data_IF_063642868412
#
_entry.id   IF_063642868412
#
_cell.length_a   1.000
_cell.length_b   1.000
_cell.length_c   1.000
_cell.angle_alpha   90.00
_cell.angle_beta   90.00
_cell.angle_gamma   90.00
#
_symmetry.space_group_name_H-M   'P 1'
#
loop_
_entity.id
_entity.type
_entity.pdbx_description
1 polymer ?
#
# COMPACT_ATOMS: atom_id res chain seq x y z
N UNK A 1 -41.13 11.79 33.16
CA UNK A 1 -41.75 10.54 32.64
C UNK A 1 -41.56 10.13 31.70
N UNK A 2 -41.87 10.82 30.57
CA UNK A 2 -41.93 11.09 28.74
C UNK A 2 -40.28 10.95 28.27
N UNK A 3 -39.44 11.58 29.11
CA UNK A 3 -38.06 11.62 28.65
C UNK A 3 -37.10 10.44 28.86
N UNK A 4 -37.58 9.47 29.78
CA UNK A 4 -37.24 8.39 30.35
C UNK A 4 -37.61 7.41 29.26
N UNK A 5 -38.47 7.54 28.56
CA UNK A 5 -38.88 6.48 27.80
C UNK A 5 -38.34 6.71 26.53
N UNK A 6 -38.44 7.85 25.82
CA UNK A 6 -37.46 8.83 24.79
C UNK A 6 -35.82 7.94 24.91
N UNK A 7 -35.18 7.97 25.57
CA UNK A 7 -33.76 7.48 25.89
C UNK A 7 -33.96 6.14 25.92
N UNK A 8 -34.60 5.17 26.28
CA UNK A 8 -35.03 3.37 26.15
C UNK A 8 -35.16 3.25 25.02
N UNK A 9 -36.12 3.94 24.21
CA UNK A 9 -35.99 3.49 22.29
C UNK A 9 -35.19 3.64 22.21
N UNK A 10 -34.15 5.15 22.10
CA UNK A 10 -33.18 5.45 21.38
C UNK A 10 -32.15 4.20 21.86
N UNK A 11 -31.95 4.05 22.86
CA UNK A 11 -30.94 2.43 23.56
C UNK A 11 -31.17 1.10 22.71
N UNK A 12 -32.16 1.08 22.69
CA UNK A 12 -33.16 0.05 22.49
C UNK A 12 -32.92 -0.40 20.53
N UNK A 13 -33.03 1.03 19.97
CA UNK A 13 -32.65 0.74 18.42
C UNK A 13 -31.20 0.81 18.49
N UNK A 14 -30.55 0.91 19.02
CA UNK A 14 -29.04 1.17 18.90
C UNK A 14 -28.36 -0.37 19.28
N UNK A 15 -28.99 -0.88 20.40
CA UNK A 15 -28.58 -2.37 20.57
C UNK A 15 -29.52 -3.17 19.20
N UNK A 16 -30.64 -3.27 18.84
CA UNK A 16 -30.76 -4.03 17.47
C UNK A 16 -30.29 -3.68 16.97
N UNK A 17 -29.56 -2.43 16.28
CA UNK A 17 -28.79 -1.90 14.75
C UNK A 17 -27.40 -3.07 15.06
N UNK A 18 -26.96 -2.81 16.39
CA UNK A 18 -25.49 -3.85 17.08
C UNK A 18 -25.96 -5.24 16.63
N UNK A 19 -26.68 -5.28 17.43
CA UNK A 19 -27.22 -7.23 16.95
C UNK A 19 -27.77 -7.23 15.46
N UNK A 20 -27.85 -6.98 14.46
CA UNK A 20 -28.16 -6.53 12.95
C UNK A 20 -27.01 -6.20 12.58
N UNK A 21 -26.01 -5.65 12.75
CA UNK A 21 -24.75 -5.71 12.14
C UNK A 21 -23.53 -7.22 12.53
N UNK A 22 -24.03 -7.57 13.75
CA UNK A 22 -22.81 -8.93 14.14
C UNK A 22 -23.93 -10.38 13.36
N UNK A 23 -25.02 -10.09 13.02
CA UNK A 23 -25.63 -11.52 12.06
C UNK A 23 -24.95 -11.49 10.66
N UNK A 24 -24.74 -10.28 10.49
CA UNK A 24 -24.86 -9.96 8.34
C UNK A 24 -22.83 -10.33 8.03
N UNK A 25 -22.12 -11.04 9.24
CA UNK A 25 -20.62 -11.00 8.49
C UNK A 25 -20.79 -12.74 7.90
N UNK A 26 -21.32 -13.19 7.30
CA UNK A 26 -21.29 -14.37 6.68
C UNK A 26 -20.72 -13.61 5.06
N UNK A 27 -20.17 -13.98 4.04
CA UNK A 27 -19.40 -13.60 3.06
C UNK A 27 -20.81 -13.89 2.03
N UNK A 28 -21.41 -13.34 2.17
CA UNK A 28 -22.32 -13.09 0.93
C UNK A 28 -22.38 -11.83 0.19
N UNK A 29 -21.44 -11.81 -1.12
CA UNK A 29 -21.68 -10.76 -1.69
C UNK A 29 -22.50 -11.33 -2.80
N UNK A 30 -23.82 -10.73 -2.63
CA UNK A 30 -25.27 -10.78 -3.38
C UNK A 30 -25.78 -9.29 -3.35
N UNK A 31 -25.47 -8.43 -4.11
CA UNK A 31 -25.80 -7.03 -4.75
C UNK A 31 -27.61 -7.12 -4.56
N UNK A 32 -27.96 -7.06 -2.89
CA UNK A 32 -29.15 -6.68 -3.36
C UNK A 32 -29.99 -5.34 -2.52
N UNK A 33 -30.23 -4.92 -3.67
CA UNK A 33 -30.78 -3.11 -3.17
C UNK A 33 -32.32 -3.19 -2.66
N UNK A 34 -32.59 -3.25 -1.93
CA UNK A 34 -34.19 -2.90 -1.57
C UNK A 34 -34.86 -1.68 -2.22
N UNK A 35 -35.24 -2.04 -3.48
CA UNK A 35 -36.52 -1.47 -4.31
C UNK A 35 -37.58 -1.88 -3.51
N UNK A 36 -38.27 -0.58 -2.50
CA UNK A 36 -39.33 -1.09 -2.35
C UNK A 36 -40.36 -0.58 -2.85
N UNK A 37 -40.96 -1.50 -3.81
CA UNK A 37 -41.79 -1.19 -4.48
C UNK A 37 -42.64 -3.28 -4.42
N UNK A 38 -43.77 -2.81 -4.47
CA UNK A 38 -44.60 -4.25 -4.32
C UNK A 38 -44.06 -5.46 -4.04
N UNK A 39 -44.62 -6.31 -2.84
CA UNK A 39 -44.93 -7.93 -2.38
C UNK A 39 -45.56 -8.63 -2.95
N UNK A 40 -44.72 -8.67 -4.44
CA UNK A 40 -45.24 -10.01 -5.64
C UNK A 40 -44.57 -10.14 -6.25
N UNK A 41 -43.11 -10.00 -5.95
CA UNK A 41 -41.91 -10.69 -6.82
C UNK A 41 -41.46 -11.78 -6.32
N UNK A 42 -40.96 -13.03 -6.91
CA UNK A 42 -40.35 -14.22 -6.32
C UNK A 42 -39.16 -13.79 -5.81
N UNK A 43 -38.62 -14.50 -4.78
CA UNK A 43 -37.49 -14.34 -3.81
C UNK A 43 -36.26 -14.37 -4.83
N UNK A 44 -34.84 -13.52 -4.97
CA UNK A 44 -34.26 -13.83 -6.26
C UNK A 44 -33.52 -15.01 -5.82
N UNK A 45 -33.28 -15.85 -6.73
CA UNK A 45 -32.57 -17.25 -6.79
C UNK A 45 -31.13 -16.96 -6.78
N UNK A 46 -30.38 -16.98 -5.77
CA UNK A 46 -29.25 -16.73 -5.52
C UNK A 46 -28.45 -18.14 -6.77
N UNK A 47 -27.42 -17.41 -7.67
CA UNK A 47 -26.74 -17.67 -8.72
C UNK A 47 -26.34 -18.91 -8.37
N UNK A 48 -26.47 -19.96 -8.95
CA UNK A 48 -25.70 -21.61 -8.82
C UNK A 48 -24.36 -21.13 -8.80
N UNK A 49 -23.69 -22.14 -7.95
CA UNK A 49 -22.16 -22.55 -8.24
C UNK A 49 -21.72 -22.26 -9.27
N UNK A 50 -22.32 -22.94 -10.71
CA UNK A 50 -21.75 -23.30 -11.44
C UNK A 50 -22.10 -22.02 -12.77
N UNK A 51 -22.76 -21.08 -12.34
CA UNK A 51 -22.77 -19.82 -13.37
C UNK A 51 -21.38 -18.53 -13.06
N UNK A 52 -20.64 -19.21 -11.98
CA UNK A 52 -20.21 -17.87 -11.40
C UNK A 52 -18.59 -17.90 -12.45
N UNK A 53 -18.34 -16.95 -12.99
CA UNK A 53 -16.79 -16.55 -13.71
C UNK A 53 -15.84 -17.06 -12.90
N UNK A 54 -14.45 -17.03 -13.96
CA UNK A 54 -13.42 -17.29 -13.00
C UNK A 54 -12.67 -16.51 -12.32
N UNK A 55 -13.08 -15.14 -12.62
CA UNK A 55 -12.66 -13.91 -11.94
C UNK A 55 -13.23 -13.74 -10.53
N UNK A 56 -15.02 -14.36 -10.43
CA UNK A 56 -15.25 -14.31 -9.85
C UNK A 56 -15.24 -15.11 -8.37
N UNK A 57 -14.94 -16.44 -8.68
CA UNK A 57 -13.84 -17.41 -8.10
C UNK A 57 -12.99 -16.79 -7.41
N UNK A 58 -11.76 -16.38 -8.39
CA UNK A 58 -10.68 -15.85 -7.83
C UNK A 58 -10.58 -14.76 -6.98
N UNK A 59 -11.45 -14.14 -6.75
CA UNK A 59 -11.61 -12.60 -5.97
C UNK A 59 -12.09 -13.20 -4.81
N UNK A 60 -12.82 -14.22 -4.67
CA UNK A 60 -13.87 -14.95 -3.78
C UNK A 60 -12.79 -15.64 -2.81
N UNK A 61 -11.93 -16.19 -3.58
CA UNK A 61 -10.74 -17.61 -2.82
C UNK A 61 -9.75 -16.31 -2.18
N UNK A 62 -9.53 -15.09 -2.72
CA UNK A 62 -8.58 -14.40 -2.52
C UNK A 62 -9.43 -13.54 -0.65
N UNK A 63 -10.53 -13.19 -1.22
CA UNK A 63 -11.01 -12.39 -0.36
C UNK A 63 -11.22 -13.77 1.29
N UNK A 64 -10.85 -15.00 1.05
CA UNK A 64 -11.11 -16.12 1.76
C UNK A 64 -10.00 -16.52 2.66
N UNK A 65 -8.30 -15.77 1.87
CA UNK A 65 -7.25 -15.97 2.30
C UNK A 65 -6.32 -14.59 2.41
N UNK A 66 -6.81 -13.76 3.20
CA UNK A 66 -6.32 -12.58 3.36
C UNK A 66 -4.63 -12.59 3.36
N UNK A 67 -4.01 -12.82 3.87
CA UNK A 67 -2.22 -13.66 4.05
C UNK A 67 -2.01 -13.73 2.51
N UNK A 68 -2.37 -14.46 1.89
CA UNK A 68 -2.38 -14.92 0.32
C UNK A 68 -2.59 -13.66 -0.50
N UNK A 69 -3.75 -13.02 0.07
CA UNK A 69 -3.61 -11.42 -0.66
C UNK A 69 -2.70 -10.52 -0.60
N UNK A 70 -2.27 -10.62 0.33
CA UNK A 70 -1.32 -9.60 0.95
C UNK A 70 0.35 -10.01 0.43
N UNK A 71 0.21 -11.21 0.72
CA UNK A 71 1.54 -11.19 -0.23
C UNK A 71 1.59 -11.61 -1.81
N UNK A 72 0.69 -11.79 -2.44
CA UNK A 72 0.65 -11.36 -3.95
C UNK A 72 0.24 -9.64 -4.29
N UNK A 73 -0.29 -8.98 -3.04
CA UNK A 73 -0.32 -7.95 -3.44
C UNK A 73 0.71 -6.96 -2.96
N UNK A 74 1.81 -7.32 -2.67
CA UNK A 74 3.17 -6.94 -1.94
C UNK A 74 4.30 -6.83 -3.55
N UNK A 75 4.37 -7.65 -3.77
CA UNK A 75 5.42 -7.66 -4.66
C UNK A 75 4.64 -7.32 -5.93
N UNK A 76 3.08 -7.44 -6.35
CA UNK A 76 2.37 -7.48 -7.38
C UNK A 76 2.63 -5.85 -7.83
N UNK A 77 2.82 -5.06 -6.89
CA UNK A 77 3.01 -2.90 -6.92
C UNK A 77 4.63 -2.56 -7.42
N UNK A 78 5.68 -3.34 -6.46
CA UNK A 78 6.96 -2.84 -6.99
C UNK A 78 7.65 -3.41 -7.86
N UNK A 79 7.39 -4.62 -8.12
CA UNK A 79 7.58 -5.46 -9.27
C UNK A 79 7.45 -5.76 -10.61
N UNK A 80 6.15 -6.20 -10.47
CA UNK A 80 5.03 -6.43 -11.79
C UNK A 80 4.23 -5.09 -12.07
N UNK A 81 3.34 -4.13 -11.96
CA UNK A 81 2.89 -3.14 -11.84
C UNK A 81 4.34 -1.86 -12.75
N UNK A 82 5.63 -1.87 -11.91
CA UNK A 82 6.59 -0.90 -12.31
C UNK A 82 7.42 -1.73 -13.34
N UNK A 83 7.45 -2.83 -13.74
CA UNK A 83 7.87 -3.30 -14.82
C UNK A 83 9.39 -4.00 -14.06
N UNK A 84 9.85 -3.88 -12.94
CA UNK A 84 11.02 -4.45 -12.57
C UNK A 84 11.28 -5.77 -12.61
N UNK A 85 9.91 -7.16 -12.79
CA UNK A 85 10.08 -7.95 -12.52
C UNK A 85 9.13 -8.36 -14.19
N UNK A 86 9.87 -9.22 -15.29
CA UNK A 86 9.24 -9.60 -16.74
C UNK A 86 8.21 -10.28 -16.23
N UNK A 87 6.94 -10.05 -16.34
CA UNK A 87 5.90 -11.46 -16.49
C UNK A 87 5.71 -11.84 -17.75
N UNK A 88 6.50 -11.46 -18.87
CA UNK A 88 6.84 -12.45 -20.18
C UNK A 88 7.68 -13.18 -19.56
N UNK A 89 8.11 -13.62 -19.08
CA UNK A 89 8.90 -15.25 -18.59
C UNK A 89 7.84 -16.39 -17.81
N UNK A 90 6.49 -15.73 -17.56
CA UNK A 90 5.73 -16.40 -17.46
C UNK A 90 5.76 -17.45 -19.29
N UNK A 91 5.49 -17.02 -19.90
CA UNK A 91 5.14 -17.66 -21.06
C UNK A 91 6.57 -17.95 -22.09
N UNK A 92 8.01 -17.02 -21.79
CA UNK A 92 8.83 -17.34 -22.89
C UNK A 92 9.76 -18.76 -21.90
N UNK A 93 9.98 -18.36 -20.44
CA UNK A 93 10.32 -19.65 -19.37
C UNK A 93 9.74 -19.68 -18.16
N UNK A 94 8.73 -20.48 -18.07
CA UNK A 94 7.72 -20.20 -16.66
C UNK A 94 8.70 -21.10 -15.30
N UNK A 95 9.53 -21.87 -15.30
CA UNK A 95 10.26 -22.16 -14.15
C UNK A 95 11.47 -21.30 -14.09
N UNK A 96 11.53 -19.94 -14.63
CA UNK A 96 12.18 -18.86 -13.94
C UNK A 96 11.17 -17.96 -13.59
N UNK A 97 10.46 -17.62 -14.09
CA UNK A 97 9.47 -17.09 -13.53
C UNK A 97 8.60 -17.31 -12.64
N UNK A 98 8.38 -18.89 -11.69
CA UNK A 98 8.07 -19.24 -10.64
C UNK A 98 9.06 -18.93 -9.54
N UNK A 99 10.27 -19.16 -9.95
CA UNK A 99 11.54 -19.08 -9.04
C UNK A 99 11.67 -17.76 -8.69
N UNK A 100 11.49 -16.19 -9.88
CA UNK A 100 11.47 -14.90 -9.36
C UNK A 100 10.06 -14.40 -8.90
N UNK A 101 9.01 -14.91 -9.06
CA UNK A 101 7.51 -14.80 -8.53
C UNK A 101 7.82 -15.51 -6.58
N UNK A 102 8.13 -16.31 -6.85
CA UNK A 102 8.48 -17.32 -5.21
C UNK A 102 9.60 -16.40 -4.15
N UNK A 103 10.62 -15.68 -5.15
CA UNK A 103 11.70 -15.29 -4.10
C UNK A 103 11.16 -13.12 -4.00
N UNK A 104 10.14 -12.65 -5.18
CA UNK A 104 9.52 -11.87 -4.61
C UNK A 104 8.66 -12.13 -3.47
N UNK A 105 8.23 -13.04 -3.62
CA UNK A 105 6.75 -13.31 -2.51
C UNK A 105 7.87 -13.75 -1.48
N UNK A 106 8.44 -14.42 -1.14
CA UNK A 106 9.55 -14.45 -0.02
C UNK A 106 10.28 -13.01 0.75
N UNK A 107 10.75 -12.16 -0.13
CA UNK A 107 11.67 -10.93 0.55
C UNK A 107 10.14 -9.68 0.54
N UNK A 108 9.42 -9.77 -0.19
CA UNK A 108 8.12 -8.58 -0.46
C UNK A 108 7.32 -8.97 0.90
N UNK A 109 6.71 -10.07 0.37
CA UNK A 109 5.61 -11.02 1.43
C UNK A 109 6.21 -10.96 2.53
N UNK A 110 7.10 -11.25 3.12
CA UNK A 110 7.29 -11.35 4.43
C UNK A 110 8.12 -10.09 4.66
N UNK A 111 8.83 -9.20 4.19
CA UNK A 111 9.23 -8.79 4.81
C UNK A 111 7.58 -7.21 5.07
N UNK A 112 7.06 -7.57 4.22
CA UNK A 112 5.36 -6.27 4.43
C UNK A 112 4.75 -7.29 6.03
N UNK A 113 4.60 -8.65 5.84
CA UNK A 113 3.97 -9.48 7.34
C UNK A 113 4.72 -9.05 8.19
N UNK A 114 6.27 -9.48 8.10
CA UNK A 114 7.14 -8.67 9.74
C UNK A 114 6.90 -7.32 9.98
N UNK A 115 6.36 -6.32 9.24
CA UNK A 115 6.37 -4.80 9.42
C UNK A 115 5.04 -4.30 9.78
N UNK A 116 4.22 -5.48 8.77
CA UNK A 116 2.68 -4.86 9.83
C UNK A 116 2.63 -5.66 11.07
N UNK A 117 2.96 -6.61 11.61
CA UNK A 117 2.83 -7.32 13.03
C UNK A 117 3.64 -6.09 13.98
N UNK A 118 4.70 -5.86 13.40
CA UNK A 118 5.15 -5.03 14.19
C UNK A 118 4.70 -3.68 14.37
N UNK A 119 4.11 -3.11 13.41
CA UNK A 119 2.89 -1.85 14.46
C UNK A 119 2.01 -2.46 14.91
N UNK A 120 1.61 -3.64 14.73
CA UNK A 120 0.21 -4.14 15.36
C UNK A 120 0.76 -4.63 16.57
N UNK A 121 1.65 -5.16 17.19
CA UNK A 121 2.26 -6.02 18.09
C UNK A 121 2.62 -4.78 19.28
N UNK A 122 3.45 -3.38 18.50
CA UNK A 122 4.54 -2.84 18.99
C UNK A 122 3.27 -1.26 19.84
N UNK A 123 2.03 -1.58 18.90
CA UNK A 123 1.07 -0.23 18.93
C UNK A 123 1.56 1.25 18.16
N UNK A 124 2.01 1.11 17.09
CA UNK A 124 2.76 1.79 16.41
C UNK A 124 2.17 2.55 15.24
N UNK A 125 2.04 3.23 15.17
CA UNK A 125 1.95 4.59 13.95
C UNK A 125 2.30 4.19 12.46
N UNK A 126 2.00 5.06 11.39
CA UNK A 126 2.42 5.07 9.62
C UNK A 126 3.91 5.40 9.72
N UNK A 127 4.20 6.67 10.48
CA UNK A 127 5.87 7.31 10.81
C UNK A 127 6.84 5.47 11.06
N UNK A 128 6.00 4.73 11.90
CA UNK A 128 6.55 4.00 12.27
C UNK A 128 6.93 2.80 11.12
N UNK A 129 5.27 2.55 10.38
CA UNK A 129 5.69 1.89 8.71
C UNK A 129 6.86 2.33 8.18
N UNK A 130 6.67 3.96 8.00
CA UNK A 130 8.02 4.47 6.94
C UNK A 130 9.52 4.12 7.13
N UNK A 131 9.45 4.20 8.45
CA UNK A 131 10.68 3.85 9.17
C UNK A 131 11.07 2.33 8.56
N UNK A 132 10.65 1.37 9.58
CA UNK A 132 10.19 0.03 8.92
C UNK A 132 10.76 0.08 7.65
N UNK A 133 9.78 0.68 6.68
CA UNK A 133 9.86 0.59 5.27
C UNK A 133 11.56 0.93 4.48
N UNK A 134 12.08 1.69 5.15
CA UNK A 134 13.24 2.34 5.01
C UNK A 134 14.46 1.24 5.48
N UNK A 135 13.92 0.96 6.25
CA UNK A 135 15.05 -0.78 6.95
C UNK A 135 14.92 -1.89 6.20
N UNK A 136 13.99 -1.87 5.62
CA UNK A 136 13.43 -3.21 4.77
C UNK A 136 14.17 -2.89 3.29
N UNK A 137 14.40 -1.39 3.04
CA UNK A 137 14.84 -1.36 1.54
C UNK A 137 16.48 -1.30 1.33
N UNK A 138 17.03 -0.97 2.67
CA UNK A 138 18.45 -0.96 3.26
C UNK A 138 19.01 -2.39 3.05
N UNK A 139 17.71 -3.45 3.30
CA UNK A 139 18.38 -4.88 3.75
C UNK A 139 18.18 -5.16 2.20
N UNK A 140 16.85 -5.32 1.40
CA UNK A 140 17.24 -5.78 0.44
C UNK A 140 18.24 -5.01 -0.79
N UNK A 141 18.04 -3.90 -1.22
CA UNK A 141 18.47 -2.97 -1.99
C UNK A 141 20.55 -2.76 -1.55
N UNK A 142 20.70 -2.70 -0.41
CA UNK A 142 22.01 -2.65 0.24
C UNK A 142 22.75 -3.86 0.57
N UNK A 143 22.07 -5.08 1.24
CA UNK A 143 22.45 -6.36 1.68
C UNK A 143 22.08 -7.19 0.99
N UNK A 144 21.03 -7.43 0.07
CA UNK A 144 21.09 -8.44 -0.99
C UNK A 144 20.99 -8.26 -2.47
N UNK A 145 21.05 -6.81 -2.92
CA UNK A 145 20.64 -6.75 -4.42
C UNK A 145 22.00 -5.98 -4.81
N UNK A 146 22.88 -5.30 -4.23
CA UNK A 146 23.68 -4.42 -3.96
C UNK A 146 23.60 -2.96 -4.65
N UNK A 147 22.25 -2.83 -5.03
CA UNK A 147 22.13 -1.39 -6.16
C UNK A 147 22.49 0.14 -5.19
N UNK A 148 22.51 -0.09 -3.97
CA UNK A 148 22.78 1.02 -3.32
C UNK A 148 23.91 1.06 -3.27
N UNK A 149 25.41 0.09 -4.08
CA UNK A 149 26.52 0.35 -4.30
C UNK A 149 27.54 0.37 -5.46
N UNK A 150 26.58 -0.86 -6.50
CA UNK A 150 27.13 -1.01 -7.67
C UNK A 150 26.60 -0.02 -8.80
N UNK A 151 27.90 0.87 -9.25
CA UNK A 151 27.23 2.14 -10.03
C UNK A 151 26.71 1.43 -11.26
N UNK A 152 27.49 0.35 -11.79
CA UNK A 152 26.64 -0.55 -13.43
C UNK A 152 25.72 -1.37 -12.88
N UNK A 153 25.07 -1.31 -11.54
CA UNK A 153 23.31 -2.50 -11.74
C UNK A 153 22.74 -1.81 -12.81
N UNK A 154 21.99 -2.78 -13.54
CA UNK A 154 21.30 -2.76 -14.31
C UNK A 154 20.06 -1.48 -13.92
N UNK A 155 19.57 -2.04 -13.31
CA UNK A 155 18.35 -0.73 -13.07
C UNK A 155 18.68 0.36 -12.22
N UNK A 156 20.33 0.33 -11.51
CA UNK A 156 20.33 2.10 -11.30
C UNK A 156 20.43 3.74 -12.57
N UNK A 157 20.99 2.42 -13.85
CA UNK A 157 21.17 3.34 -14.82
C UNK A 157 22.40 4.50 -14.74
N UNK A 158 22.19 5.74 -15.20
CA UNK A 158 22.56 6.74 -14.58
C UNK A 158 23.14 6.96 -13.44
N UNK A 159 21.86 6.68 -12.55
CA UNK A 159 21.83 7.42 -11.40
C UNK A 159 22.96 6.72 -10.27
N UNK A 160 23.64 5.60 -10.78
CA UNK A 160 24.65 4.79 -10.55
C UNK A 160 26.15 5.42 -10.29
N UNK A 161 26.09 6.26 -11.20
CA UNK A 161 27.41 7.21 -11.20
C UNK A 161 26.90 9.17 -10.83
N UNK A 162 25.78 9.04 -10.86
CA UNK A 162 25.45 11.00 -10.39
C UNK A 162 25.16 10.91 -9.05
N UNK A 163 25.70 11.35 -8.01
CA UNK A 163 25.66 11.45 -6.93
C UNK A 163 26.53 10.08 -6.34
N UNK A 164 27.40 9.38 -6.85
CA UNK A 164 28.20 8.40 -6.46
C UNK A 164 29.41 8.88 -5.62
N UNK A 165 29.10 8.55 -4.42
CA UNK A 165 30.24 9.19 -3.16
C UNK A 165 30.41 8.07 -2.33
N UNK A 166 31.95 8.00 -1.84
CA UNK A 166 32.29 6.81 -0.83
C UNK A 166 31.54 5.39 -1.08
N UNK A 167 31.11 4.90 -2.35
CA UNK A 167 30.95 3.72 -2.78
C UNK A 167 29.61 3.39 -2.80
N UNK A 168 28.92 4.66 -2.57
CA UNK A 168 27.23 5.04 -2.12
C UNK A 168 26.70 5.75 -3.50
N UNK A 169 25.89 5.10 -4.29
CA UNK A 169 24.57 5.87 -5.33
C UNK A 169 23.77 6.81 -4.29
N UNK A 170 24.29 7.84 -4.08
CA UNK A 170 23.33 8.37 -3.27
C UNK A 170 22.14 8.79 -3.44
N UNK A 171 21.89 9.65 -4.78
CA UNK A 171 20.35 10.15 -5.31
C UNK A 171 19.41 8.68 -5.61
N UNK A 172 20.14 7.70 -6.24
CA UNK A 172 19.49 6.52 -6.10
C UNK A 172 19.50 5.63 -4.93
N UNK A 173 19.74 6.31 -3.91
CA UNK A 173 19.59 5.53 -2.67
C UNK A 173 18.21 5.85 -2.18
N UNK A 174 17.96 7.09 -1.51
CA UNK A 174 17.30 8.34 -1.12
C UNK A 174 15.87 8.37 -1.96
N UNK A 175 15.61 7.95 -3.48
CA UNK A 175 14.67 7.69 -3.89
C UNK A 175 14.30 6.27 -3.85
N UNK A 176 14.83 5.43 -3.62
CA UNK A 176 14.48 3.77 -3.70
C UNK A 176 14.28 3.68 -2.43
N UNK A 177 14.82 3.72 -1.12
CA UNK A 177 14.55 3.92 0.22
C UNK A 177 12.96 4.78 0.45
N UNK A 178 12.96 5.70 0.08
CA UNK A 178 11.36 6.26 -0.56
C UNK A 178 10.12 5.10 -0.88
N UNK A 179 11.04 5.30 -2.49
CA UNK A 179 10.44 3.69 -2.78
C UNK A 179 10.04 2.78 -2.35
N UNK A 180 10.68 2.37 -1.21
CA UNK A 180 10.52 0.91 -0.73
C UNK A 180 9.50 1.03 0.73
N UNK A 181 10.21 2.26 1.22
CA UNK A 181 9.23 2.47 2.06
C UNK A 181 7.76 2.78 2.18
N UNK A 182 7.51 3.65 1.09
CA UNK A 182 6.12 4.06 0.25
C UNK A 182 5.22 2.44 -0.39
N UNK A 183 5.84 2.08 -1.40
CA UNK A 183 5.59 1.19 -2.42
C UNK A 183 5.25 -0.21 -2.40
N UNK A 184 6.41 -0.82 -1.73
CA UNK A 184 6.98 -1.94 -1.38
C UNK A 184 6.01 -2.48 0.29
N UNK A 185 6.17 -1.20 1.03
CA UNK A 185 5.72 -1.42 2.04
C UNK A 185 4.54 -1.14 3.11
N UNK A 186 4.18 0.30 2.60
CA UNK A 186 2.91 1.35 3.32
C UNK A 186 1.99 0.77 2.71
N UNK A 187 2.18 0.93 0.97
CA UNK A 187 0.99 0.67 0.10
C UNK A 187 -0.01 -0.62 0.49
N UNK A 188 0.67 -1.22 0.02
CA UNK A 188 0.44 -2.87 0.38
C UNK A 188 -0.08 -2.99 1.72
N UNK A 189 0.10 -2.35 2.83
CA UNK A 189 -0.56 -2.60 4.39
C UNK A 189 -1.66 -1.51 4.45
N UNK A 190 -1.54 -0.64 3.50
CA UNK A 190 -2.70 0.27 3.36
C UNK A 190 -3.93 -0.04 2.62
N UNK A 191 -3.78 -0.75 1.63
CA UNK A 191 -4.65 -1.51 0.50
C UNK A 191 -5.37 -2.54 1.42
N UNK A 192 -4.57 -3.30 2.26
CA UNK A 192 -5.02 -4.60 2.79
C UNK A 192 -5.76 -4.07 4.28
N UNK A 193 -5.57 -3.10 4.59
CA UNK A 193 -6.85 -2.16 5.35
C UNK A 193 -7.74 -2.02 5.22
N UNK A 194 -8.06 -1.43 3.60
CA UNK A 194 -9.18 -0.86 2.81
C UNK A 194 -10.16 -2.39 2.46
N UNK A 195 -9.41 -3.17 2.28
CA UNK A 195 -9.98 -4.72 1.76
C UNK A 195 -10.77 -5.70 2.46
N UNK A 196 -9.50 -5.46 3.88
CA UNK A 196 -10.19 -6.28 4.98
C UNK A 196 -10.32 -5.59 6.29
N UNK A 197 -10.77 -4.57 6.64
CA UNK A 197 -11.14 -3.14 7.27
C UNK A 197 -10.94 -3.90 9.07
N UNK A 198 -11.97 -5.20 8.94
CA UNK A 198 -12.12 -5.98 10.24
C UNK A 198 -10.60 -6.62 11.21
N UNK A 199 -9.58 -7.25 9.70
CA UNK A 199 -8.12 -7.10 10.19
C UNK A 199 -7.22 -6.09 10.45
N UNK A 200 -7.76 -5.19 10.64
CA UNK A 200 -6.63 -3.64 9.99
C UNK A 200 -5.87 -3.21 11.34
N UNK A 201 -6.39 -3.91 12.74
CA UNK A 201 -5.70 -4.01 13.90
C UNK A 201 -5.70 -5.13 14.45
N UNK A 202 -5.85 -6.09 14.32
CA UNK A 202 -5.92 -7.62 14.00
C UNK A 202 -4.09 -8.48 14.09
N UNK A 203 -3.69 -9.12 14.76
CA UNK A 203 -2.17 -10.15 14.34
C UNK A 203 -3.04 -10.93 13.30
N UNK A 204 -2.45 -11.40 12.03
CA UNK A 204 -2.77 -12.08 11.09
C UNK A 204 -1.42 -13.57 11.29
N UNK A 205 -0.73 -13.21 12.48
CA UNK A 205 0.16 -14.56 12.79
C UNK A 205 0.26 -14.94 13.89
N UNK A 206 0.37 -15.99 14.33
CA UNK A 206 0.52 -16.63 15.69
C UNK A 206 2.61 -16.46 15.75
N UNK A 207 3.11 -16.49 16.80
CA UNK A 207 4.17 -16.48 17.52
C UNK A 207 5.21 -17.01 16.44
N UNK A 208 5.01 -18.45 16.43
CA UNK A 208 5.21 -19.57 15.78
C UNK A 208 5.78 -19.06 14.06
N UNK A 209 4.52 -18.84 13.54
CA UNK A 209 4.29 -18.27 11.84
C UNK A 209 4.76 -16.79 12.14
N UNK A 210 5.53 -15.76 12.76
CA UNK A 210 5.97 -15.08 12.71
C UNK A 210 7.73 -15.45 12.72
N UNK A 211 8.12 -16.13 13.16
CA UNK A 211 9.20 -16.76 13.81
C UNK A 211 9.61 -17.36 12.04
N UNK A 212 8.56 -18.02 11.29
CA UNK A 212 8.59 -19.13 10.34
C UNK A 212 8.79 -17.68 9.02
N UNK A 213 8.22 -16.88 9.55
CA UNK A 213 8.28 -15.34 8.24
C UNK A 213 9.53 -14.82 8.00
N UNK A 214 10.15 -14.63 9.53
CA UNK A 214 11.06 -14.12 9.51
C UNK A 214 12.67 -15.06 8.86
N UNK A 215 12.16 -16.23 9.05
CA UNK A 215 13.35 -17.40 8.56
C UNK A 215 13.42 -17.04 7.48
N UNK A 216 12.32 -17.13 6.95
CA UNK A 216 11.67 -17.18 5.41
C UNK A 216 12.75 -15.82 4.68
N UNK A 217 12.50 -14.82 5.18
CA UNK A 217 13.16 -13.39 5.05
C UNK A 217 14.74 -13.35 5.22
N UNK A 218 15.59 -14.32 6.03
CA UNK A 218 16.67 -14.25 6.42
C UNK A 218 16.62 -15.32 4.95
N UNK A 219 16.21 -16.54 4.74
CA UNK A 219 16.61 -17.48 3.77
C UNK A 219 16.56 -16.25 2.01
N UNK A 220 15.81 -16.24 2.62
CA UNK A 220 15.64 -15.17 0.59
C UNK A 220 16.66 -14.13 0.90
N UNK A 221 16.82 -13.53 1.57
CA UNK A 221 18.16 -12.92 1.97
C UNK A 221 19.31 -13.55 1.18
N UNK A 222 19.82 -14.57 2.00
CA UNK A 222 20.83 -15.23 1.70
C UNK A 222 20.14 -15.55 -0.05
N UNK A 223 19.70 -15.96 -0.21
CA UNK A 223 19.34 -16.51 -1.90
C UNK A 223 20.05 -15.42 -2.93
N UNK A 224 18.83 -14.34 -2.53
CA UNK A 224 19.53 -12.81 -3.27
C UNK A 224 20.55 -12.72 -3.22
N UNK A 225 21.31 -12.05 -1.78
CA UNK A 225 23.02 -12.11 -1.65
C UNK A 225 23.70 -12.86 -2.70
N UNK A 226 23.87 -14.56 -2.83
CA UNK A 226 24.54 -15.77 -3.26
C UNK A 226 23.87 -15.32 -5.06
N UNK A 227 22.89 -14.80 -5.59
CA UNK A 227 22.39 -14.85 -6.73
C UNK A 227 23.08 -13.61 -7.30
N UNK A 228 23.05 -12.63 -6.50
CA UNK A 228 23.48 -11.13 -7.03
C UNK A 228 24.83 -11.61 -7.11
N UNK A 229 25.92 -11.81 -6.15
CA UNK A 229 27.21 -12.10 -6.43
C UNK A 229 27.84 -12.74 -7.39
N UNK A 230 27.14 -13.64 -8.07
CA UNK A 230 27.30 -14.59 -9.45
C UNK A 230 27.02 -13.92 -10.27
N UNK A 231 26.16 -12.97 -10.33
CA UNK A 231 25.46 -11.97 -11.67
C UNK A 231 26.59 -10.59 -11.66
N UNK A 232 27.00 -10.06 -10.66
CA UNK A 232 27.78 -9.15 -10.70
C UNK A 232 29.20 -9.61 -10.71
N UNK A 233 29.75 -10.44 -11.04
CA UNK A 233 31.15 -11.17 -11.46
C UNK A 233 31.85 -10.05 -11.19
N UNK A 234 32.90 -9.58 -10.66
CA UNK A 234 33.95 -9.26 -10.48
C UNK A 234 33.82 -7.60 -9.45
N UNK A 235 32.57 -7.47 -8.98
CA UNK A 235 32.09 -6.53 -7.39
C UNK A 235 31.67 -7.36 -6.78
N UNK A 236 32.47 -6.66 -5.84
CA UNK A 236 32.04 -7.39 -4.14
C UNK A 236 31.57 -5.49 -3.65
N UNK A 237 31.16 -5.25 -2.78
CA UNK A 237 30.81 -4.03 -2.21
C UNK A 237 31.68 -3.62 -1.12
N UNK A 238 32.15 -4.88 -0.20
CA UNK A 238 33.21 -5.15 1.14
C UNK A 238 32.36 -5.18 1.81
N UNK A 239 32.95 -5.59 3.00
CA UNK A 239 32.29 -5.42 4.63
C UNK A 239 32.24 -5.06 5.51
N UNK A 240 32.82 -3.60 4.94
CA UNK A 240 32.68 -1.88 5.14
C UNK A 240 31.38 -1.66 5.29
N UNK A 241 30.75 -1.93 3.57
CA UNK A 241 29.53 -1.12 3.57
C UNK A 241 28.17 -2.01 3.97
N UNK A 242 28.52 -3.74 4.24
CA UNK A 242 27.64 -4.62 4.12
C UNK A 242 27.56 -3.96 5.73
N UNK A 243 28.23 -4.63 6.22
CA UNK A 243 27.95 -3.73 7.59
C UNK A 243 27.56 -2.25 7.94
N UNK A 244 28.18 -1.20 7.33
CA UNK A 244 27.27 -0.62 7.32
C UNK A 244 25.76 -0.35 7.22
N UNK A 245 25.13 -0.32 6.24
CA UNK A 245 24.00 -1.01 5.65
C UNK A 245 23.40 -1.76 6.84
N UNK A 246 23.53 -2.99 7.71
CA UNK A 246 23.04 -3.62 8.58
C UNK A 246 23.21 -2.79 9.73
N UNK A 247 24.09 -1.93 10.24
CA UNK A 247 23.88 -1.10 11.30
C UNK A 247 22.79 -0.17 11.54
N UNK A 248 23.02 0.83 10.42
CA UNK A 248 21.86 1.67 9.75
C UNK A 248 20.54 1.37 9.57
N UNK A 249 19.96 -0.08 9.07
CA UNK A 249 19.03 -0.44 9.05
C UNK A 249 18.27 -1.15 10.21
N UNK A 250 19.20 -1.68 11.26
CA UNK A 250 18.91 -1.79 12.62
C UNK A 250 18.52 -0.73 13.41
N UNK A 251 19.30 0.81 13.15
CA UNK A 251 18.78 2.16 13.57
C UNK A 251 17.99 2.36 13.24
N UNK A 252 16.82 2.21 12.14
CA UNK A 252 16.10 2.35 11.94
C UNK A 252 15.05 1.61 12.45
N UNK A 253 14.82 0.27 12.39
CA UNK A 253 14.74 -0.86 13.01
C UNK A 253 14.15 0.13 14.77
N UNK A 254 15.62 0.30 15.75
CA UNK A 254 15.09 0.92 16.96
C UNK A 254 14.51 2.11 16.88
N UNK A 255 14.66 3.59 15.95
CA UNK A 255 13.87 4.44 15.85
C UNK A 255 12.33 4.28 15.53
N UNK A 256 12.06 3.43 14.84
CA UNK A 256 10.82 2.97 14.65
C UNK A 256 9.61 2.12 16.07
N UNK A 257 10.99 1.58 16.29
CA UNK A 257 9.88 0.85 17.73
C UNK A 257 10.21 2.03 18.87
N UNK A 258 10.79 3.17 19.26
CA UNK A 258 11.30 3.98 20.10
C UNK A 258 10.55 5.12 20.04
N UNK A 259 9.99 5.51 18.29
CA UNK A 259 8.87 6.57 18.27
C UNK A 259 7.60 6.75 18.78
N UNK A 260 7.44 7.91 19.51
CA UNK A 260 5.85 7.85 19.91
C UNK A 260 5.07 7.94 19.36
N UNK A 261 3.73 6.85 19.77
CA UNK A 261 2.75 6.53 19.18
C UNK A 261 1.72 7.67 18.47
N UNK A 262 2.04 8.85 18.55
CA UNK A 262 1.14 9.76 18.56
C UNK A 262 2.38 10.87 17.68
N UNK A 263 3.35 10.68 17.25
CA UNK A 263 4.29 11.08 16.39
C UNK A 263 3.53 11.72 15.28
N UNK A 264 3.12 10.96 14.56
CA UNK A 264 1.99 11.74 13.40
C UNK A 264 0.80 11.13 14.19
N UNK A 265 -0.01 12.47 13.72
CA UNK A 265 -1.80 12.21 14.16
C UNK A 265 -2.19 12.60 13.28
N UNK A 266 -3.25 12.49 12.66
CA UNK A 266 -4.62 13.11 11.97
C UNK A 266 -5.09 14.17 12.76
N UNK A 267 -5.86 14.91 11.44
CA UNK A 267 -6.40 15.98 12.75
C UNK A 267 -7.81 15.24 12.92
N UNK A 268 -8.59 15.37 13.67
CA UNK A 268 -9.94 15.19 14.82
C UNK A 268 -10.54 15.46 13.44
N UNK A 269 -11.94 14.65 12.55
CA UNK A 269 -13.48 15.20 12.25
C UNK A 269 -12.70 14.35 10.64
N UNK A 270 -13.58 15.89 9.92
CA UNK A 270 -13.59 15.09 8.62
C UNK A 270 -12.50 15.18 7.80
N UNK A 271 -12.03 14.66 6.92
CA UNK A 271 -11.41 15.17 5.79
C UNK A 271 -11.16 16.56 5.23
N UNK A 272 -9.93 17.17 5.30
CA UNK A 272 -9.44 18.64 4.83
C UNK A 272 -9.69 18.81 3.82
N UNK A 273 -8.65 17.58 2.55
CA UNK A 273 -8.89 17.83 1.17
C UNK A 273 -9.86 16.45 0.61
N UNK A 274 -10.46 17.45 -0.72
CA UNK A 274 -11.00 16.67 -1.21
C UNK A 274 -10.44 14.77 -2.06
N UNK A 275 -11.27 13.85 -2.38
CA UNK A 275 -10.46 12.96 -2.72
C UNK A 275 -9.58 13.15 -4.14
N UNK A 276 -9.75 14.06 -5.15
CA UNK A 276 -9.10 14.78 -5.74
C UNK A 276 -7.84 15.02 -5.47
N UNK A 277 -7.59 16.14 -3.95
CA UNK A 277 -6.66 16.69 -3.77
C UNK A 277 -5.66 15.04 -3.80
N UNK A 278 -5.93 14.38 -2.65
CA UNK A 278 -5.91 13.14 -2.15
C UNK A 278 -4.63 12.33 -3.33
N UNK A 279 -5.69 12.08 -4.12
CA UNK A 279 -5.13 11.29 -5.72
C UNK A 279 -3.82 12.18 -6.12
N UNK A 280 -4.11 13.36 -6.58
CA UNK A 280 -3.08 14.33 -6.97
C UNK A 280 -1.52 14.22 -6.05
N UNK A 281 -1.87 14.14 -4.46
CA UNK A 281 -0.72 14.28 -3.55
C UNK A 281 -0.54 12.47 -3.71
N UNK A 282 -0.95 11.91 -3.67
CA UNK A 282 -0.62 10.37 -4.01
C UNK A 282 0.22 10.12 -5.45
N UNK A 283 -0.27 11.18 -6.62
CA UNK A 283 0.15 10.33 -8.05
C UNK A 283 1.29 11.44 -7.94
N UNK A 284 1.66 12.58 -7.51
CA UNK A 284 2.75 12.99 -7.28
C UNK A 284 4.07 12.91 -6.63
N UNK A 285 4.26 12.19 -5.49
CA UNK A 285 4.78 11.41 -4.44
C UNK A 285 6.03 10.83 -5.62
N UNK A 286 5.83 9.76 -6.59
CA UNK A 286 6.77 9.20 -8.02
C UNK A 286 7.48 9.93 -8.24
N UNK A 287 6.92 10.81 -9.29
CA UNK A 287 7.84 11.59 -10.01
C UNK A 287 8.63 12.80 -8.94
N UNK A 288 8.12 13.05 -8.09
CA UNK A 288 8.87 13.75 -7.26
C UNK A 288 9.69 13.65 -6.70
N UNK A 289 9.93 12.07 -6.66
CA UNK A 289 10.82 11.63 -5.80
C UNK A 289 11.96 10.81 -6.89
N UNK A 290 11.86 9.33 -7.61
CA UNK A 290 12.54 8.69 -8.40
C UNK A 290 12.57 9.69 -9.59
N UNK A 291 11.44 10.08 -10.09
CA UNK A 291 12.04 10.42 -11.55
C UNK A 291 12.93 12.32 -11.13
N UNK A 292 12.42 12.65 -10.05
CA UNK A 292 13.43 13.81 -10.26
C UNK A 292 14.79 13.97 -10.17
N UNK A 293 15.44 12.86 -9.75
CA UNK A 293 17.25 12.04 -9.44
C UNK A 293 17.35 11.87 -10.87
N UNK A 294 16.68 11.20 -11.97
CA UNK A 294 16.68 11.24 -13.18
C UNK A 294 16.60 12.21 -13.87
N UNK A 295 15.70 13.21 -13.78
CA UNK A 295 15.96 15.08 -14.71
C UNK A 295 16.71 15.63 -13.60
N UNK A 296 17.16 15.32 -12.79
CA UNK A 296 18.64 16.16 -12.43
C UNK A 296 19.91 15.82 -13.16
N UNK A 297 20.01 14.94 -12.84
CA UNK A 297 21.11 13.81 -13.90
C UNK A 297 21.37 14.40 -15.15
N UNK A 298 20.09 14.23 -16.17
CA UNK A 298 20.28 14.89 -17.37
C UNK A 298 20.54 16.15 -17.49
N UNK A 299 20.62 17.22 -16.11
CA UNK A 299 20.08 18.71 -16.47
C UNK A 299 21.21 18.63 -15.80
N UNK A 300 22.40 18.03 -15.43
CA UNK A 300 23.80 17.79 -15.08
C UNK A 300 23.57 19.09 -13.80
N UNK A 301 22.60 19.03 -12.91
CA UNK A 301 22.31 19.62 -11.83
C UNK A 301 23.10 19.29 -10.64
N UNK A 302 23.75 19.98 -9.73
CA UNK A 302 24.45 19.36 -8.31
C UNK A 302 23.53 18.07 -7.73
N UNK A 303 24.21 16.87 -7.28
CA UNK A 303 23.51 15.69 -7.11
C UNK A 303 22.87 16.41 -5.36
N UNK A 304 23.51 16.39 -4.73
CA UNK A 304 22.82 17.42 -3.39
C UNK A 304 21.66 18.03 -3.50
N UNK A 305 21.05 18.76 -4.56
CA UNK A 305 19.84 19.11 -5.19
C UNK A 305 18.44 18.24 -4.74
N UNK A 306 18.55 17.11 -6.01
CA UNK A 306 17.70 15.87 -6.05
C UNK A 306 17.92 15.17 -4.75
N UNK A 307 18.92 15.29 -3.90
CA UNK A 307 19.37 14.28 -2.81
C UNK A 307 18.33 14.89 -1.55
N UNK A 308 18.64 16.23 -1.28
CA UNK A 308 17.67 16.97 -0.01
C UNK A 308 15.96 17.17 -0.45
N UNK A 309 16.01 17.35 -1.77
CA UNK A 309 14.74 17.74 -2.62
C UNK A 309 13.78 16.44 -2.37
N UNK A 310 14.33 15.02 -2.42
CA UNK A 310 13.00 14.15 -2.13
C UNK A 310 13.23 13.70 -1.04
N UNK A 311 14.02 13.87 -0.09
CA UNK A 311 13.41 13.86 1.25
C UNK A 311 12.19 15.07 1.34
N UNK A 312 12.91 16.18 1.38
CA UNK A 312 11.75 17.23 1.74
C UNK A 312 10.60 16.77 1.24
N UNK A 313 9.89 16.73 0.11
CA UNK A 313 8.88 16.55 -1.01
C UNK A 313 7.93 15.41 -0.31
N UNK A 314 8.85 14.14 -0.14
CA UNK A 314 8.31 12.79 0.36
C UNK A 314 7.92 13.04 1.49
N UNK A 315 8.86 13.65 2.41
CA UNK A 315 8.19 14.34 3.85
C UNK A 315 6.90 15.13 3.80
N UNK A 316 7.39 15.99 3.27
CA UNK A 316 6.53 17.22 2.94
C UNK A 316 4.52 16.74 2.70
N UNK A 317 4.83 15.70 1.80
CA UNK A 317 3.91 15.44 0.88
C UNK A 317 2.73 13.79 1.80
N UNK A 318 3.45 13.34 2.15
CA UNK A 318 2.98 12.08 2.94
C UNK A 318 2.26 12.95 4.41
N UNK A 319 3.18 14.14 5.11
CA UNK A 319 2.68 14.58 6.39
C UNK A 319 1.60 15.11 6.08
N UNK A 320 1.28 16.10 4.72
CA UNK A 320 0.22 16.71 4.79
C UNK A 320 -1.33 16.29 4.23
N UNK A 321 -0.83 14.63 3.27
CA UNK A 321 -2.04 13.95 3.09
C UNK A 321 -2.67 13.47 4.51
N UNK A 322 -1.32 12.74 5.58
CA UNK A 322 -1.99 12.33 6.69
C UNK A 322 -2.45 13.17 7.72
N UNK A 323 -1.97 14.12 7.62
CA UNK A 323 -2.86 15.55 8.67
C UNK A 323 -3.94 15.79 8.10
N UNK A 324 -4.35 15.67 6.61
CA UNK A 324 -5.29 16.03 5.82
C UNK A 324 -6.19 14.94 5.82
N UNK A 325 -6.01 13.97 6.13
CA UNK A 325 -7.07 12.49 6.29
C UNK A 325 -7.87 12.59 6.97
N UNK A 326 -8.22 13.27 8.13
CA UNK A 326 -9.20 13.49 9.53
C UNK A 326 -9.35 11.68 9.67
N UNK A 327 -10.46 11.72 10.89
CA UNK A 327 -10.88 10.48 11.13
C UNK A 327 -11.97 9.80 11.47
N UNK A 328 -12.65 10.33 11.22
CA UNK A 328 -14.32 10.13 10.62
C UNK A 328 -14.21 10.01 8.72
N UNK A 329 -15.08 9.36 8.31
CA UNK A 329 -15.77 8.89 6.79
C UNK A 329 -14.51 9.79 6.01
N UNK A 330 -13.16 9.25 5.91
CA UNK A 330 -12.50 9.41 5.31
C UNK A 330 -11.66 8.01 4.24
N UNK A 331 -12.57 6.98 3.81
CA UNK A 331 -12.74 6.21 2.65
C UNK A 331 -12.67 6.02 1.84
N UNK A 332 -13.09 7.33 0.68
CA UNK A 332 -12.98 7.50 -0.30
C UNK A 332 -11.74 8.40 -0.26
N UNK A 333 -11.14 9.09 0.56
CA UNK A 333 -9.98 10.25 0.28
C UNK A 333 -8.82 8.98 0.41
N UNK A 334 -8.98 8.26 1.13
CA UNK A 334 -7.67 6.73 1.53
C UNK A 334 -8.20 6.01 0.27
N UNK A 335 -8.94 5.66 -0.32
CA UNK A 335 -8.81 5.26 -1.91
C UNK A 335 -8.07 6.14 -3.17
N UNK A 336 -8.77 6.91 -3.03
CA UNK A 336 -8.49 8.38 -3.91
C UNK A 336 -6.71 8.30 -3.32
N UNK A 337 -6.02 8.46 -2.65
CA UNK A 337 -4.73 8.08 -2.42
C UNK A 337 -3.81 6.70 -2.98
N UNK A 338 -4.95 6.23 -2.52
CA UNK A 338 -3.75 4.80 -3.21
C UNK A 338 -4.02 4.57 -4.98
N UNK A 339 -5.45 5.52 -5.03
CA UNK A 339 -5.11 5.27 -6.61
C UNK A 339 -4.13 5.94 -7.18
N UNK A 340 -4.07 7.80 -6.56
CA UNK A 340 -3.70 8.46 -7.07
C UNK A 340 -1.19 8.02 -7.04
N UNK A 341 -1.46 7.34 -5.71
CA UNK A 341 -0.01 6.02 -5.85
C UNK A 341 0.67 5.30 -7.05
N UNK A 342 -0.38 4.10 -7.11
CA UNK A 342 -0.32 3.68 -8.31
C UNK A 342 -0.56 3.78 -9.55
N UNK A 343 -0.73 5.04 -10.14
CA UNK A 343 -1.53 5.82 -11.40
C UNK A 343 -0.03 5.98 -11.64
N UNK A 344 0.88 6.60 -11.34
CA UNK A 344 2.49 6.75 -12.02
C UNK A 344 3.00 5.84 -12.14
N UNK A 345 3.21 4.92 -11.08
CA UNK A 345 4.16 3.26 -11.13
C UNK A 345 3.92 2.77 -12.25
N UNK A 346 2.04 2.50 -12.61
CA UNK A 346 1.69 1.84 -13.78
C UNK A 346 2.24 2.83 -15.04
N UNK A 347 1.82 3.72 -15.27
CA UNK A 347 2.45 4.64 -16.71
C UNK A 347 3.83 4.14 -16.64
N UNK A 348 4.40 4.56 -15.74
CA UNK A 348 6.14 4.40 -15.67
C UNK A 348 6.40 3.03 -16.09
N UNK A 349 5.69 2.02 -15.49
CA UNK A 349 5.93 0.37 -15.90
C UNK A 349 5.44 0.13 -17.03
N UNK A 350 4.33 0.78 -17.47
CA UNK A 350 3.97 0.68 -19.38
C UNK A 350 5.01 1.31 -20.47
N UNK A 351 5.57 2.66 -19.62
CA UNK A 351 6.54 2.91 -20.54
C UNK A 351 7.70 2.22 -20.72
N UNK A 352 8.37 1.88 -19.52
CA UNK A 352 9.29 0.77 -19.43
C UNK A 352 9.63 -0.34 -20.32
N UNK A 353 8.27 -0.81 -19.99
CA UNK A 353 8.01 -2.53 -20.77
C UNK A 353 8.18 -2.23 -22.56
N UNK A 354 7.80 -0.83 -23.16
CA UNK A 354 7.91 -0.81 -24.88
C UNK A 354 9.45 -1.22 -24.50
N UNK A 355 10.79 -0.51 -24.15
CA UNK A 355 12.13 -0.81 -23.89
C UNK A 355 12.44 -2.21 -23.52
N UNK A 356 11.66 -2.93 -22.62
CA UNK A 356 12.16 -3.73 -21.82
C UNK A 356 11.55 -5.08 -22.78
N UNK A 357 10.89 -5.27 -23.85
CA UNK A 357 10.20 -6.34 -24.81
C UNK A 357 8.79 -6.83 -23.55
N UNK A 358 8.25 -6.65 -22.70
CA UNK A 358 7.84 -6.99 -22.01
C UNK A 358 6.29 -6.64 -22.28
N UNK A 359 5.20 -7.17 -23.19
CA UNK A 359 3.91 -6.84 -23.35
C UNK A 359 2.89 -7.24 -22.49
N UNK A 360 3.39 -8.24 -21.54
CA UNK A 360 2.77 -8.61 -20.93
C UNK A 360 2.18 -7.82 -19.52
N UNK A 361 3.17 -6.42 -19.57
CA UNK A 361 2.62 -5.54 -18.41
C UNK A 361 1.26 -5.24 -18.29
N UNK A 362 1.03 -5.35 -19.66
CA UNK A 362 -0.63 -4.83 -19.26
C UNK A 362 -1.96 -5.61 -18.74
N UNK A 363 -0.99 -7.06 -17.81
CA UNK A 363 -2.32 -7.73 -17.19
C UNK A 363 -1.92 -7.53 -16.00
N UNK A 364 -0.76 -6.89 -15.16
CA UNK A 364 -1.00 -6.44 -13.96
C UNK A 364 -1.72 -4.66 -13.80
N UNK A 365 -1.44 -4.11 -15.62
CA UNK A 365 -2.16 -2.86 -15.42
C UNK A 365 -3.73 -2.92 -15.37
N UNK A 366 -4.13 -3.61 -16.30
CA UNK A 366 -5.93 -4.31 -15.95
C UNK A 366 -6.04 -4.67 -14.65
N UNK A 367 -5.42 -5.85 -13.90
CA UNK A 367 -5.75 -5.85 -12.73
C UNK A 367 -5.67 -4.73 -11.92
N UNK A 368 -4.86 -3.92 -11.73
CA UNK A 368 -5.05 -2.80 -10.61
C UNK A 368 -5.87 -1.88 -11.39
N UNK A 369 -6.05 -1.31 -12.41
CA UNK A 369 -7.33 -0.58 -12.77
C UNK A 369 -8.85 -1.03 -12.53
N UNK A 370 -9.11 -2.55 -12.73
CA UNK A 370 -10.32 -3.16 -12.36
C UNK A 370 -10.14 -3.33 -10.40
N UNK A 371 -9.15 -3.42 -9.91
CA UNK A 371 -9.23 -3.49 -8.36
C UNK A 371 -9.52 -2.07 -7.72
N UNK A 372 -8.88 -1.10 -8.54
CA UNK A 372 -9.12 0.61 -8.12
C UNK A 372 -10.75 0.64 -8.26
N UNK A 373 -10.96 0.41 -9.53
CA UNK A 373 -12.37 0.73 -9.79
C UNK A 373 -13.64 0.12 -8.75
N UNK A 374 -13.13 -1.09 -8.40
CA UNK A 374 -14.28 -2.12 -7.51
C UNK A 374 -13.71 -1.44 -5.85
N UNK A 375 -12.72 -1.01 -5.52
CA UNK A 375 -12.50 -0.82 -4.81
C UNK A 375 -13.06 1.03 -4.06
N UNK A 376 -12.75 1.60 -5.68
CA UNK A 376 -13.82 2.93 -5.48
C UNK A 376 -15.22 3.08 -5.13
N UNK A 377 -15.96 1.71 -5.73
CA UNK A 377 -17.42 1.83 -6.21
C UNK A 377 -17.69 1.22 -4.68
N UNK A 378 -16.87 0.34 -3.98
CA UNK A 378 -17.48 -0.11 -2.47
C UNK A 378 -17.65 1.15 -1.59
N UNK A 379 -16.59 1.94 -1.18
CA UNK A 379 -15.91 2.56 -0.50
C UNK A 379 -17.24 4.28 -0.63
N UNK A 380 -17.39 4.34 -1.67
CA UNK A 380 -18.43 5.42 -2.86
C UNK A 380 -19.89 5.18 -1.91
N UNK A 381 -19.92 4.28 -2.55
CA UNK A 381 -21.51 3.44 -1.88
C UNK A 381 -22.08 3.65 -0.72
N UNK A 382 -20.45 3.33 0.33
CA UNK A 382 -20.68 3.04 1.61
C UNK A 382 -20.95 4.22 1.96
N UNK A 383 -19.90 5.30 1.49
CA UNK A 383 -20.61 6.73 2.06
C UNK A 383 -21.85 7.70 1.81
N UNK A 384 -22.19 7.31 0.57
CA UNK A 384 -23.61 7.47 0.14
C UNK A 384 -24.91 7.12 0.90
N UNK A 385 -24.41 5.82 1.70
CA UNK A 385 -25.51 5.18 2.48
C UNK A 385 -25.29 6.03 3.79
N UNK A 386 -24.07 6.15 4.13
CA UNK A 386 -24.06 6.75 5.69
C UNK A 386 -24.73 8.21 5.75
N UNK A 387 -24.30 8.73 4.54
CA UNK A 387 -24.44 10.22 4.46
C UNK A 387 -25.91 10.38 4.37
N UNK A 388 -26.92 9.36 3.65
CA UNK A 388 -28.09 9.52 3.84
C UNK A 388 -28.91 9.32 5.00
N UNK A 389 -28.04 8.52 6.02
CA UNK A 389 -28.91 7.61 6.96
C UNK A 389 -28.50 8.60 8.41
N UNK A 390 -27.43 9.42 7.71
CA UNK A 390 -27.50 10.51 8.94
C UNK A 390 -28.03 11.97 8.50
N UNK A 391 -28.76 12.09 7.49
CA UNK A 391 -29.58 12.96 7.22
C UNK A 391 -31.02 12.74 8.04
N UNK A 392 -31.20 11.38 7.64
CA UNK A 392 -32.58 10.85 7.98
C UNK A 392 -33.20 11.06 9.36
N UNK A 393 -31.94 10.63 10.35
CA UNK A 393 -32.06 10.48 11.79
C UNK A 393 -32.07 11.88 12.49
N UNK A 394 -31.75 13.29 11.75
CA UNK A 394 -31.80 14.48 12.19
C UNK A 394 -32.72 15.56 11.29
N UNK A 395 -33.79 14.83 11.27
CA UNK A 395 -34.89 16.02 10.59
C UNK A 395 -35.13 17.35 11.54
N UNK A 396 -34.30 18.52 10.89
CA UNK A 396 -34.55 19.62 11.47
C UNK A 396 -33.36 20.60 12.00
N UNK A 397 -31.76 20.08 11.89
CA UNK A 397 -30.69 20.65 12.03
C UNK A 397 -30.27 21.22 10.65
N UNK A 398 -31.10 21.28 9.16
CA UNK A 398 -30.96 21.89 7.74
C UNK A 398 -31.29 23.14 7.39
N UNK A 399 -31.64 23.80 8.21
CA UNK A 399 -31.76 25.33 8.16
C UNK A 399 -30.83 26.35 8.85
N UNK A 400 -29.71 26.41 8.09
CA UNK A 400 -28.86 27.82 8.36
C UNK A 400 -29.88 29.16 8.54
N UNK A 401 -29.57 29.94 9.54
CA UNK A 401 -30.48 31.01 9.64
C UNK A 401 -29.53 31.74 8.85
N UNK A 402 -30.29 32.44 7.52
CA UNK A 402 -29.55 33.64 6.81
C UNK A 402 -29.16 34.85 7.76
N UNK A 403 -28.15 35.30 7.13
CA UNK A 403 -27.29 36.41 7.76
C UNK A 403 -28.23 37.26 7.81
N UNK A 404 -28.91 37.55 9.44
CA UNK A 404 -29.14 39.16 9.58
C UNK A 404 -28.46 40.02 9.46
N UNK A 405 -28.37 41.16 8.91
CA UNK A 405 -27.41 42.01 8.83
C UNK A 405 -28.18 42.79 7.78
N UNK A 406 -28.37 44.15 7.71
CA UNK A 406 -28.74 45.42 6.76
C UNK A 406 -27.50 45.73 6.06
#
# INVERSE_FOLDING_TARGET
METALATLSVQGLLQRREQYVEFRDSPRWVFDFPRFKNLSSPLPISPSPQSMSMLSRLVRFLKSHPILFLLLLTPGIPEYLSASSQITLLVVFPPLFFLFLAANVGLYGSGVILIREAMIRWKKGWASVFLLGVAYGIVEEGLDLWTLFYSKAGPVGNLGFYGHWLGVNWVWTVGLLIFHSVYSIGLPIFLFGLVFPELKTKSLVSGTRLAATALCLIADSIFLFVFVSAIYSGYNPGGTLLLFSGLVASTFVVLARKLPDNFLRTNPGQPKWSPRKFAFAGALLFPATLLAGGIAAGANLPPEIPFVLDIILAAFILTRAYKSMGTVNNQEEKVALSIGLVFPIAVFGLIASIGLANPLIIVPDLFFILFSRRLWRKWHQWTLLHRSALQTTLPGFGESPAPLFP
#
